data_IF_004361976078
#
_entry.id   IF_004361976078
#
_cell.length_a   1.000
_cell.length_b   1.000
_cell.length_c   1.000
_cell.angle_alpha   90.00
_cell.angle_beta   90.00
_cell.angle_gamma   90.00
#
_symmetry.space_group_name_H-M   'P 1'
#
loop_
_entity.id
_entity.type
_entity.pdbx_description
1 polymer ?
#
# COMPACT_ATOMS: atom_id res chain seq x y z
N UNK A 1 -9.00 2.91 24.12
CA UNK A 1 -7.31 3.31 23.93
C UNK A 1 -7.59 3.27 22.32
N UNK A 2 -7.01 4.26 21.33
CA UNK A 2 -6.82 4.43 19.96
C UNK A 2 -5.54 3.46 19.83
N UNK A 3 -5.49 2.66 19.39
CA UNK A 3 -4.67 1.31 18.66
C UNK A 3 -4.63 1.65 17.49
N UNK A 4 -3.48 2.65 17.07
CA UNK A 4 -2.89 3.07 16.19
C UNK A 4 -1.29 2.24 15.74
N UNK A 5 -1.03 1.81 14.65
CA UNK A 5 -0.14 1.40 14.42
C UNK A 5 0.20 1.44 12.72
N UNK A 6 1.40 1.48 12.40
CA UNK A 6 1.81 1.32 10.53
C UNK A 6 1.00 0.67 9.81
N UNK A 7 -0.01 0.49 8.88
CA UNK A 7 -0.49 -0.26 8.47
C UNK A 7 0.61 -0.72 7.00
N UNK A 8 0.65 -2.25 6.71
CA UNK A 8 1.45 -3.11 5.96
C UNK A 8 0.42 -4.03 5.34
N UNK A 9 0.86 -3.87 4.25
CA UNK A 9 0.49 -4.95 3.00
C UNK A 9 1.12 -5.35 2.17
N UNK A 10 0.36 -5.86 0.90
CA UNK A 10 0.49 -5.94 -0.38
C UNK A 10 0.11 -5.43 -1.81
N UNK A 11 0.28 -4.90 -2.48
CA UNK A 11 -0.29 -4.66 -3.76
C UNK A 11 -0.26 -5.49 -4.76
N UNK A 12 -1.08 -5.67 -5.85
CA UNK A 12 -0.45 -6.72 -6.86
C UNK A 12 -0.08 -5.97 -7.95
N UNK A 13 0.99 -6.46 -9.10
CA UNK A 13 1.16 -6.12 -9.92
C UNK A 13 1.07 -7.02 -11.41
N UNK A 14 0.98 -6.00 -12.08
CA UNK A 14 0.52 -6.41 -13.74
C UNK A 14 1.68 -6.65 -14.49
N UNK A 15 2.17 -7.25 -15.14
CA UNK A 15 2.78 -7.52 -16.59
C UNK A 15 4.36 -7.78 -15.79
N UNK A 16 4.96 -8.30 -14.48
CA UNK A 16 5.81 -8.64 -14.25
C UNK A 16 6.04 -10.09 -14.01
N UNK A 17 7.00 -10.49 -14.52
CA UNK A 17 7.10 -12.31 -14.81
C UNK A 17 7.90 -12.87 -13.55
N UNK A 18 8.67 -12.37 -12.82
CA UNK A 18 8.95 -12.38 -11.01
C UNK A 18 8.29 -12.09 -9.75
N UNK A 19 7.59 -11.29 -10.12
CA UNK A 19 6.98 -10.87 -8.92
C UNK A 19 5.91 -10.44 -9.35
N UNK A 20 4.57 -11.21 -8.40
CA UNK A 20 3.09 -10.76 -8.19
C UNK A 20 2.35 -9.60 -7.69
N UNK A 21 3.12 -9.44 -6.34
CA UNK A 21 3.05 -8.32 -5.45
C UNK A 21 3.83 -7.51 -5.02
N UNK A 22 3.87 -6.81 -4.48
CA UNK A 22 5.28 -5.67 -3.96
C UNK A 22 4.26 -5.39 -2.23
N UNK A 23 5.71 -5.34 -1.71
CA UNK A 23 5.39 -4.54 -0.40
C UNK A 23 5.41 -3.35 -0.23
N UNK A 24 3.74 -2.79 0.74
CA UNK A 24 3.21 -1.47 0.95
C UNK A 24 3.34 -0.94 2.35
N UNK A 25 3.30 0.48 2.64
CA UNK A 25 3.37 0.78 4.08
C UNK A 25 2.31 1.89 4.35
N UNK A 26 1.67 2.36 5.24
CA UNK A 26 1.14 3.69 5.39
C UNK A 26 2.01 4.66 5.20
N UNK A 27 2.31 5.81 5.27
CA UNK A 27 3.24 7.03 5.91
C UNK A 27 2.87 7.32 7.19
N UNK A 28 2.03 7.26 7.75
CA UNK A 28 1.52 7.15 9.03
C UNK A 28 1.14 6.51 9.83
N UNK A 29 0.81 6.31 11.13
CA UNK A 29 0.11 5.48 11.56
C UNK A 29 -1.16 5.55 11.77
N UNK A 30 -2.34 4.55 11.09
CA UNK A 30 -3.33 4.81 10.80
C UNK A 30 -4.41 3.37 12.23
N UNK A 31 -5.54 3.65 12.54
CA UNK A 31 -6.86 2.81 13.53
C UNK A 31 -6.43 1.53 12.97
N UNK A 32 -6.01 0.96 13.27
CA UNK A 32 -6.20 -1.14 13.21
C UNK A 32 -7.40 -1.28 12.69
N UNK A 33 -8.45 -1.05 13.18
CA UNK A 33 -10.25 -1.22 12.56
C UNK A 33 -10.28 -1.10 10.80
N UNK A 34 -9.72 0.63 10.38
CA UNK A 34 -9.60 0.25 9.12
C UNK A 34 -8.74 -0.07 7.92
N UNK A 35 -7.95 -1.12 9.03
CA UNK A 35 -6.61 -1.97 8.23
C UNK A 35 -7.46 -2.96 7.45
N UNK A 36 -8.73 -3.50 7.32
CA UNK A 36 -9.54 -4.65 6.55
C UNK A 36 -10.09 -3.24 5.47
N UNK A 37 -10.71 -2.45 5.74
CA UNK A 37 -11.07 -1.74 4.50
C UNK A 37 -9.79 -1.02 3.55
N UNK A 38 -8.70 -0.88 4.24
CA UNK A 38 -7.48 -0.52 3.20
C UNK A 38 -6.80 -1.54 2.78
N UNK A 39 -7.07 -2.85 3.16
CA UNK A 39 -7.04 -4.44 2.21
C UNK A 39 -7.77 -4.46 1.23
N UNK A 40 -8.85 -4.02 1.33
CA UNK A 40 -10.19 -3.96 0.51
C UNK A 40 -9.54 -3.30 -0.98
N UNK A 41 -9.55 -2.23 -0.53
CA UNK A 41 -9.06 -0.81 -1.48
C UNK A 41 -7.58 -1.35 -2.34
N UNK A 42 -6.99 -1.53 -1.44
CA UNK A 42 -5.88 -1.98 -2.21
C UNK A 42 -5.91 -3.74 -3.12
N UNK A 43 -6.62 -4.43 -2.34
CA UNK A 43 -7.27 -5.53 -3.66
C UNK A 43 -7.65 -5.02 -5.03
N UNK A 44 -8.11 -3.85 -5.35
CA UNK A 44 -8.59 -3.50 -6.36
C UNK A 44 -7.55 -2.89 -6.79
N UNK A 45 -6.60 -3.04 -6.92
CA UNK A 45 -5.27 -2.00 -7.27
C UNK A 45 -4.23 -2.66 -7.51
N UNK A 46 -3.68 -2.37 -9.04
CA UNK A 46 -2.82 -2.92 -9.61
C UNK A 46 -1.58 -1.90 -9.97
N UNK A 47 -0.05 -2.22 -9.68
CA UNK A 47 0.78 -1.30 -10.07
C UNK A 47 1.91 -2.00 -11.18
N UNK A 48 2.04 -0.99 -11.92
CA UNK A 48 3.06 -1.41 -12.72
C UNK A 48 4.38 -1.01 -12.59
N UNK A 49 5.44 -1.62 -13.09
CA UNK A 49 6.77 -1.91 -13.28
C UNK A 49 7.66 -0.64 -13.85
N UNK A 50 8.48 -0.13 -13.80
CA UNK A 50 9.16 -0.05 -12.81
C UNK A 50 8.77 0.88 -11.22
N UNK A 51 8.99 0.07 -10.13
CA UNK A 51 8.46 0.98 -9.03
C UNK A 51 9.61 1.10 -7.70
N UNK A 52 9.37 2.26 -7.30
CA UNK A 52 11.00 2.32 -6.48
C UNK A 52 10.41 2.32 -4.71
N UNK A 53 11.59 2.12 -3.98
CA UNK A 53 10.97 2.47 -2.54
C UNK A 53 10.22 3.88 -2.18
N UNK A 54 9.24 4.25 -1.98
CA UNK A 54 9.04 5.58 -1.42
C UNK A 54 7.97 6.11 -2.34
N UNK A 55 7.93 5.26 -3.76
CA UNK A 55 6.20 5.93 -4.55
C UNK A 55 5.38 5.62 -4.05
N UNK A 56 4.88 6.87 -3.98
CA UNK A 56 3.05 6.44 -3.24
C UNK A 56 2.21 5.90 -4.49
N UNK A 57 1.70 4.75 -3.83
CA UNK A 57 1.10 3.53 -4.74
C UNK A 57 -0.66 4.32 -4.33
N UNK A 58 -1.02 5.10 -3.22
CA UNK A 58 -2.59 5.27 -3.17
C UNK A 58 -2.07 6.53 -2.30
N UNK A 59 -3.05 7.51 -3.04
CA UNK A 59 -2.63 8.95 -2.32
C UNK A 59 -3.86 9.22 -1.69
N UNK A 60 -4.17 9.65 -0.17
CA UNK A 60 -4.85 10.06 0.49
C UNK A 60 -5.97 8.71 0.83
N UNK A 61 -5.66 7.62 0.88
CA UNK A 61 -6.32 6.80 0.95
C UNK A 61 -7.88 6.87 1.78
N UNK A 62 -8.46 6.34 1.37
CA UNK A 62 -10.00 6.91 2.28
C UNK A 62 -10.44 8.12 2.62
N UNK A 63 -9.76 9.25 1.90
CA UNK A 63 -9.96 10.65 2.61
C UNK A 63 -9.23 10.77 3.82
N UNK A 64 -8.05 9.85 4.08
CA UNK A 64 -8.13 10.08 5.88
C UNK A 64 -7.03 10.75 5.71
N UNK A 65 -6.34 11.14 4.43
CA UNK A 65 -4.97 12.17 4.97
C UNK A 65 -3.63 11.26 4.95
N UNK A 66 -4.09 10.17 4.97
CA UNK A 66 -2.59 9.05 5.04
C UNK A 66 -2.21 8.51 3.59
N UNK A 67 -1.23 8.51 2.81
CA UNK A 67 -0.79 7.68 1.68
C UNK A 67 -0.39 6.14 2.04
N UNK A 68 -0.35 5.40 1.15
CA UNK A 68 -0.07 4.18 1.00
C UNK A 68 1.26 3.89 -0.31
N UNK A 69 2.55 3.95 0.57
CA UNK A 69 3.75 4.12 -0.01
C UNK A 69 4.45 2.62 -0.29
N UNK A 70 5.40 2.32 -1.56
CA UNK A 70 6.06 1.11 -1.86
C UNK A 70 7.12 1.07 -0.85
N UNK A 71 7.59 -0.29 -0.28
CA UNK A 71 8.56 -0.28 0.56
C UNK A 71 9.70 -1.56 -0.11
N UNK A 72 9.89 -1.65 -1.68
CA UNK A 72 10.45 -2.72 -1.86
C UNK A 72 10.62 -2.42 -3.55
N UNK A 73 11.84 -1.67 -3.94
CA UNK A 73 12.17 -1.51 -5.70
C UNK A 73 11.80 -2.76 -5.89
N UNK A 74 11.21 -2.93 -7.27
CA UNK A 74 11.18 -3.95 -8.93
C UNK A 74 11.00 -3.15 -9.92
N UNK A 75 12.62 -3.53 -10.95
CA UNK A 75 12.30 -3.08 -12.02
C UNK A 75 10.97 -3.93 -12.86
#
# INVERSE_FOLDING_TARGET
MIDKDVFTSLVRIKGNQNYKVVSVKSNKPIEKYLWREFSKVLSRIYVSTPIKIGDIICKNIMNTGVDIVCTKEIE
#
